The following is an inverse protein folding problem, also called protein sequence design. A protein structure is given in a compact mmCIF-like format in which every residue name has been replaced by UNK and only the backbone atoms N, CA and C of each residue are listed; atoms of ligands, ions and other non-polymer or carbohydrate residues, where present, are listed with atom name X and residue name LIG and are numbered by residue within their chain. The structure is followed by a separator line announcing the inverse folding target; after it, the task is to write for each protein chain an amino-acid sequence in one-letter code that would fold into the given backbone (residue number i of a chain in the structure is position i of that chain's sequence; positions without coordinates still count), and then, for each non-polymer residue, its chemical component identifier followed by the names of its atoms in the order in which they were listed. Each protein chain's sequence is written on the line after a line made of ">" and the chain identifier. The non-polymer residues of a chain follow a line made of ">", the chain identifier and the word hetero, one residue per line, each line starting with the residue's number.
data_IF_538469103486
#
_entry.id   IF_538469103486
#
_cell.length_a   1.000
_cell.length_b   1.000
_cell.length_c   1.000
_cell.angle_alpha   90.00
_cell.angle_beta   90.00
_cell.angle_gamma   90.00
#
_symmetry.space_group_name_H-M   'P 1'
#
loop_
_entity.id
_entity.type
_entity.pdbx_description
1 polymer ?
#
# COMPACT_ATOMS: atom_id res chain seq x y z
N UNK A 1 -3.30 -9.07 2.56
CA UNK A 1 -2.88 -7.58 1.62
C UNK A 1 -4.07 -7.45 1.03
N UNK A 2 -4.62 -8.72 0.04
CA UNK A 2 -6.28 -8.13 -0.83
C UNK A 2 -7.37 -7.62 0.34
N UNK A 3 -6.70 -8.12 1.54
CA UNK A 3 -8.62 -7.52 2.81
C UNK A 3 -8.21 -6.72 2.91
N UNK A 4 -6.67 -6.32 3.30
CA UNK A 4 -6.33 -4.79 3.52
C UNK A 4 -6.33 -3.19 2.69
N UNK A 5 -6.44 -3.97 1.73
CA UNK A 5 -6.41 -2.95 0.41
C UNK A 5 -7.82 -2.84 0.52
N UNK A 6 -8.54 -3.93 0.18
CA UNK A 6 -10.29 -3.68 0.58
C UNK A 6 -10.96 -2.90 1.25
N UNK A 7 -10.28 -3.12 2.64
CA UNK A 7 -10.66 -2.06 3.65
C UNK A 7 -10.14 -0.39 3.71
N UNK A 8 -9.20 -0.18 3.10
CA UNK A 8 -8.64 1.20 2.66
C UNK A 8 -9.53 1.80 1.58
N UNK A 9 -9.94 0.69 0.21
CA UNK A 9 -11.10 1.59 -0.55
C UNK A 9 -12.05 1.86 -0.06
N UNK A 10 -12.98 0.76 1.01
CA UNK A 10 -14.18 0.91 1.53
C UNK A 10 -14.63 2.49 2.60
N UNK A 11 -13.45 2.23 3.31
CA UNK A 11 -13.10 3.76 4.35
C UNK A 11 -12.73 4.92 3.23
N UNK A 12 -12.08 4.99 2.28
CA UNK A 12 -11.69 6.14 1.39
C UNK A 12 -13.40 6.62 0.69
N UNK A 13 -13.90 5.53 0.34
CA UNK A 13 -15.60 5.61 -0.47
C UNK A 13 -16.44 5.93 0.79
N UNK A 14 -16.55 5.75 2.05
CA UNK A 14 -17.17 6.22 3.02
C UNK A 14 -16.67 8.15 3.69
N UNK A 15 -14.94 8.32 3.54
CA UNK A 15 -14.91 9.32 4.25
C UNK A 15 -15.36 10.49 2.97
N UNK A 16 -14.96 10.17 1.97
CA UNK A 16 -15.44 10.94 0.37
C UNK A 16 -16.48 10.60 -0.35
N UNK A 17 -17.94 10.93 0.50
CA UNK A 17 -19.14 10.72 -0.88
C UNK A 17 -18.65 10.81 -2.30
N UNK A 18 -19.05 9.92 -2.96
CA UNK A 18 -18.76 9.67 -4.37
C UNK A 18 -17.22 9.60 -5.17
N UNK A 19 -16.42 9.46 -4.49
CA UNK A 19 -15.35 8.86 -4.38
C UNK A 19 -15.82 7.48 -5.21
N UNK A 20 -14.44 6.97 -6.16
CA UNK A 20 -14.54 5.60 -6.07
C UNK A 20 -12.89 5.35 -6.33
N UNK A 21 -12.15 4.31 -5.76
CA UNK A 21 -10.85 3.81 -5.40
C UNK A 21 -10.76 2.63 -6.45
N UNK A 22 -9.67 2.80 -6.84
CA UNK A 22 -9.21 1.12 -6.99
C UNK A 22 -7.35 0.81 -6.86
N UNK A 23 -7.17 -0.21 -6.16
CA UNK A 23 -6.03 -0.09 -5.47
C UNK A 23 -5.16 -1.77 -6.29
N UNK A 24 -4.45 -1.54 -6.87
CA UNK A 24 -3.63 -2.79 -7.47
C UNK A 24 -1.83 -3.12 -6.62
N UNK A 25 -2.02 -4.15 -6.38
CA UNK A 25 -0.21 -4.11 -5.87
C UNK A 25 0.16 -5.16 -6.79
N UNK A 26 1.93 -5.54 -7.46
CA UNK A 26 2.11 -6.16 -7.73
C UNK A 26 2.97 -7.65 -6.47
N UNK A 27 2.81 -8.69 -7.08
CA UNK A 27 3.36 -9.77 -6.28
C UNK A 27 4.53 -10.40 -6.71
N UNK A 28 5.72 -10.21 -6.41
CA UNK A 28 7.02 -11.17 -6.71
C UNK A 28 8.19 -10.14 -7.13
N UNK A 29 9.06 -10.89 -7.85
CA UNK A 29 10.27 -9.80 -8.36
C UNK A 29 9.51 -8.49 -9.23
N UNK A 30 10.00 -7.41 -8.47
CA UNK A 30 9.85 -6.14 -9.12
C UNK A 30 11.06 -5.65 -9.62
N UNK A 31 11.30 -5.06 -11.11
CA UNK A 31 12.10 -4.53 -11.05
C UNK A 31 12.48 -3.01 -10.60
N UNK A 32 14.02 -2.85 -10.95
CA UNK A 32 14.07 -1.09 -10.30
C UNK A 32 13.31 -0.60 -11.37
N UNK A 33 13.05 1.10 -10.84
CA UNK A 33 12.16 1.67 -11.43
C UNK A 33 11.02 1.43 -12.10
N UNK A 34 9.98 0.53 -12.17
CA UNK A 34 8.82 -0.24 -11.90
C UNK A 34 8.04 -0.14 -11.32
N UNK A 35 6.62 0.13 -11.18
CA UNK A 35 5.62 0.72 -10.58
C UNK A 35 5.18 -1.08 -9.48
N UNK A 36 5.03 -1.02 -8.23
CA UNK A 36 4.64 -1.87 -7.31
C UNK A 36 3.54 -1.89 -6.90
N UNK A 37 3.32 -0.46 -6.80
CA UNK A 37 1.48 -0.33 -6.57
C UNK A 37 0.86 0.99 -7.37
N UNK A 38 0.12 0.30 -7.61
CA UNK A 38 -0.88 1.45 -8.54
C UNK A 38 -2.66 1.71 -7.78
N UNK A 39 -2.86 3.10 -7.96
CA UNK A 39 -4.06 3.71 -7.19
C UNK A 39 -4.97 4.81 -8.05
N UNK A 40 -5.89 3.97 -8.23
CA UNK A 40 -6.99 4.58 -9.14
C UNK A 40 -8.43 5.02 -8.55
N UNK A 41 -8.48 6.51 -8.24
CA UNK A 41 -8.92 7.36 -8.01
C UNK A 41 -10.53 7.95 -8.96
N UNK A 42 -11.58 8.01 -9.03
CA UNK A 42 -12.77 8.96 -9.25
C UNK A 42 -13.22 9.89 -8.14
N UNK A 43 -13.87 11.01 -9.07
CA UNK A 43 -14.80 11.78 -8.18
C UNK A 43 -15.27 12.75 -8.71
N UNK A 44 -16.33 13.48 -8.58
CA UNK A 44 -17.19 14.52 -9.20
C UNK A 44 -16.47 15.95 -9.18
N UNK A 45 -15.38 16.18 -8.05
CA UNK A 45 -15.16 17.35 -7.96
C UNK A 45 -13.10 16.71 -7.52
N UNK A 46 -11.80 17.71 -8.60
CA UNK A 46 -10.53 16.99 -8.31
C UNK A 46 -10.09 17.15 -6.78
N UNK A 47 -10.71 18.01 -5.83
CA UNK A 47 -10.25 18.05 -4.43
C UNK A 47 -10.20 17.02 -3.80
N UNK A 48 -11.40 15.78 -3.99
CA UNK A 48 -11.81 14.62 -3.23
C UNK A 48 -10.76 13.97 -3.79
N UNK A 49 -10.72 13.86 -5.74
CA UNK A 49 -9.71 12.83 -6.11
C UNK A 49 -8.58 12.91 -5.00
N UNK A 50 -7.86 14.02 -4.99
CA UNK A 50 -6.28 14.18 -4.66
C UNK A 50 -6.16 13.96 -3.09
N UNK A 51 -7.42 14.04 -2.38
CA UNK A 51 -7.78 13.98 -0.74
C UNK A 51 -7.28 11.96 -0.76
N UNK A 52 -8.76 11.61 -1.35
CA UNK A 52 -8.59 10.52 -1.25
C UNK A 52 -7.52 9.15 -1.90
N UNK A 53 -6.74 10.21 -2.82
CA UNK A 53 -5.72 8.91 -3.45
C UNK A 53 -4.89 9.25 -2.21
N UNK A 54 -4.28 10.41 -1.78
CA UNK A 54 -3.41 10.64 -0.74
C UNK A 54 -3.68 9.73 0.73
N UNK A 55 -4.81 10.04 1.09
CA UNK A 55 -5.19 8.91 1.70
C UNK A 55 -4.54 7.28 1.96
N UNK A 56 -5.24 6.67 0.27
CA UNK A 56 -5.27 5.74 -0.14
C UNK A 56 -3.77 4.93 0.14
N UNK A 57 -2.72 5.68 -0.75
CA UNK A 57 -1.45 5.52 -0.43
C UNK A 57 -0.61 5.45 1.12
N UNK A 58 -0.61 6.61 1.88
CA UNK A 58 -0.31 6.64 3.47
C UNK A 58 -0.98 5.75 3.94
N UNK A 59 -2.22 5.47 3.64
CA UNK A 59 -2.81 4.24 4.95
C UNK A 59 -2.03 3.17 4.35
N UNK A 60 -2.20 2.87 3.09
CA UNK A 60 -1.70 1.32 2.54
C UNK A 60 0.03 1.01 2.82
N UNK A 61 0.75 1.89 2.84
CA UNK A 61 1.88 2.22 3.09
C UNK A 61 1.72 1.83 4.72
N UNK A 62 1.33 2.26 5.41
CA UNK A 62 1.44 2.17 7.08
C UNK A 62 0.74 1.04 7.59
N UNK A 63 -0.55 0.56 6.45
CA UNK A 63 -1.06 -0.71 7.25
C UNK A 63 -0.68 -2.19 6.69
N UNK A 64 -0.73 -2.53 5.17
CA UNK A 64 -0.22 -3.35 4.56
C UNK A 64 1.57 -3.40 5.02
N UNK A 65 2.09 -4.55 5.40
CA UNK A 65 3.44 -4.73 5.26
C UNK A 65 4.10 -5.33 3.54
N UNK A 66 4.42 -4.42 3.14
CA UNK A 66 4.87 -4.46 2.03
C UNK A 66 6.35 -4.49 1.84
N UNK A 67 6.88 -5.88 1.96
CA UNK A 67 8.50 -6.26 2.52
C UNK A 67 8.94 -6.26 0.75
N UNK A 68 9.97 -5.46 0.67
CA UNK A 68 10.89 -4.89 -0.54
C UNK A 68 12.40 -5.53 -0.07
N UNK A 69 12.36 -7.36 -0.37
CA UNK A 69 14.03 -7.72 -0.41
C UNK A 69 14.66 -7.12 -1.65
N UNK A 70 15.36 -6.41 -1.36
CA UNK A 70 16.69 -5.67 -2.03
C UNK A 70 17.92 -6.51 -2.30
N UNK A 71 18.17 -6.65 -3.16
CA UNK A 71 18.93 -7.81 -4.01
C UNK A 71 20.06 -6.81 -4.46
N UNK A 72 21.37 -7.18 -3.92
CA UNK A 72 22.74 -5.92 -4.63
C UNK A 72 23.32 -7.10 -4.91
N UNK A 73 24.39 -6.52 -6.03
CA UNK A 73 25.45 -7.71 -6.48
C UNK A 73 26.44 -8.48 -5.23
N UNK A 74 26.66 -8.19 -3.99
CA UNK A 74 27.25 -8.39 -2.82
C UNK A 74 26.11 -9.50 -1.50
N UNK A 75 24.64 -9.30 -2.18
CA UNK A 75 23.69 -10.15 -0.94
C UNK A 75 22.35 -9.52 -1.24
N UNK A 76 21.62 -9.86 -0.36
CA UNK A 76 20.44 -9.29 0.04
C UNK A 76 20.03 -9.11 1.14
N UNK A 77 19.23 -7.92 1.32
CA UNK A 77 18.56 -7.17 2.16
C UNK A 77 16.90 -6.85 2.59
N UNK A 78 16.66 -7.76 3.76
CA UNK A 78 14.78 -7.35 3.97
C UNK A 78 14.93 -5.67 4.28
N UNK A 79 14.11 -5.11 3.90
CA UNK A 79 13.88 -3.64 4.36
C UNK A 79 12.16 -3.53 4.99
N UNK A 80 12.26 -3.45 5.60
CA UNK A 80 10.40 -2.80 5.88
C UNK A 80 10.32 -2.03 5.73
N UNK A 81 8.85 -0.71 5.30
CA UNK A 81 8.94 0.48 5.06
C UNK A 81 9.03 1.20 6.30
N UNK A 82 9.44 2.39 5.74
CA UNK A 82 9.65 3.14 7.27
C UNK A 82 8.20 4.25 7.36
N UNK A 83 7.85 3.86 6.86
CA UNK A 83 6.27 4.49 7.53
C UNK A 83 5.82 3.35 8.37
N UNK A 84 5.43 2.13 8.32
CA UNK A 84 5.24 1.07 9.10
C UNK A 84 5.83 1.48 10.86
N UNK A 85 6.76 2.12 11.17
CA UNK A 85 7.29 2.68 12.74
C UNK A 85 6.08 2.87 13.23
N UNK A 86 5.45 3.23 12.94
CA UNK A 86 3.89 3.78 14.02
C UNK A 86 2.67 2.13 14.05
N UNK A 87 3.48 0.99 13.79
CA UNK A 87 2.48 0.02 13.99
C UNK A 87 2.71 -1.07 14.60
N UNK A 88 1.96 -1.68 16.10
CA UNK A 88 2.43 -2.56 16.92
C UNK A 88 3.16 -3.67 15.94
N UNK A 89 4.31 -4.36 16.65
CA UNK A 89 5.04 -5.27 16.44
C UNK A 89 4.12 -6.54 16.26
N UNK A 90 3.48 -7.71 15.43
CA UNK A 90 2.85 -8.86 15.72
C UNK A 90 3.56 -9.75 15.30
N UNK A 91 4.41 -10.22 16.35
CA UNK A 91 5.35 -11.57 15.86
C UNK A 91 4.67 -12.83 15.56
N UNK A 92 5.20 -13.38 13.84
CA UNK A 92 4.86 -13.73 12.75
C UNK A 92 5.84 -15.17 12.98
N UNK A 93 5.14 -16.30 14.24
CA UNK A 93 5.46 -17.88 13.84
C UNK A 93 5.69 -18.22 12.52
N UNK A 94 7.21 -18.51 12.15
CA UNK A 94 7.57 -19.60 10.85
C UNK A 94 6.76 -20.31 10.99
N UNK A 95 6.28 -21.41 10.01
CA UNK A 95 5.71 -22.25 9.31
C UNK A 95 6.83 -22.79 8.23
N UNK A 96 7.37 -23.84 8.64
CA UNK A 96 8.20 -24.99 7.95
C UNK A 96 7.32 -25.62 6.21
#
# INVERSE_FOLDING_TARGET
>A
AEAQMGAIVAEAETRWPGVRVAIAHRLGVVPVSEASVLIGVSSPHRGDCYAASRFAIDTLKARVPIWKKEHYADGSAWKANQESGRGVLVAGTEKS
#
